data_IF_964021255648
#
_entry.id   IF_964021255648
#
_cell.length_a   1.000
_cell.length_b   1.000
_cell.length_c   1.000
_cell.angle_alpha   90.00
_cell.angle_beta   90.00
_cell.angle_gamma   90.00
#
_symmetry.space_group_name_H-M   'P 1'
#
loop_
_entity.id
_entity.type
_entity.pdbx_description
1 polymer ?
#
# COMPACT_ATOMS: atom_id res chain seq x y z
N UNK A 1 5.45 8.91 -5.90
CA UNK A 1 5.79 9.01 -4.51
C UNK A 1 7.15 8.31 -4.61
N UNK A 2 8.45 8.81 -3.19
CA UNK A 2 9.62 7.90 -3.24
C UNK A 2 9.66 8.24 -1.95
N UNK A 3 10.39 7.33 -1.38
CA UNK A 3 10.50 6.96 -0.09
C UNK A 3 12.01 6.71 0.69
N UNK A 4 12.57 7.25 1.73
CA UNK A 4 13.99 7.13 2.44
C UNK A 4 13.77 6.56 3.56
N UNK A 5 14.16 5.68 4.33
CA UNK A 5 14.13 5.14 5.04
C UNK A 5 15.58 4.96 5.78
N UNK A 6 15.42 4.70 7.16
CA UNK A 6 17.00 4.73 7.68
C UNK A 6 16.26 4.00 9.03
N UNK A 7 17.00 2.97 9.24
CA UNK A 7 16.88 2.11 10.66
C UNK A 7 15.96 1.39 11.30
N UNK A 8 15.10 0.89 9.96
CA UNK A 8 13.90 0.48 10.31
C UNK A 8 13.53 -0.94 9.97
N UNK A 9 13.58 -1.48 11.40
CA UNK A 9 13.48 -2.71 11.94
C UNK A 9 15.06 -3.91 11.30
N UNK A 10 14.78 -4.60 10.07
CA UNK A 10 16.37 -5.16 9.71
C UNK A 10 17.02 -3.83 8.93
N UNK A 11 16.33 -3.25 8.28
CA UNK A 11 16.67 -2.10 7.21
C UNK A 11 17.38 -1.09 7.81
N UNK A 12 18.42 -1.33 7.43
CA UNK A 12 19.30 0.06 8.03
C UNK A 12 19.29 1.18 6.81
N UNK A 13 19.45 0.90 5.69
CA UNK A 13 18.69 1.96 4.23
C UNK A 13 18.01 2.06 3.49
N UNK A 14 17.32 2.44 2.99
CA UNK A 14 16.16 2.21 1.88
C UNK A 14 16.06 3.52 1.34
N UNK A 15 16.09 3.55 -0.41
CA UNK A 15 15.88 4.65 -0.88
C UNK A 15 14.89 4.28 -2.37
N UNK A 16 13.25 3.99 -1.98
CA UNK A 16 11.99 3.40 -2.44
C UNK A 16 11.59 4.54 -3.35
N UNK A 17 11.51 4.16 -4.94
CA UNK A 17 10.75 5.08 -5.68
C UNK A 17 9.46 4.20 -6.44
N UNK A 18 8.00 4.19 -6.14
CA UNK A 18 7.31 3.70 -6.64
C UNK A 18 6.73 3.88 -8.17
N UNK A 19 7.09 2.73 -8.74
CA UNK A 19 7.05 3.05 -10.42
C UNK A 19 5.36 2.02 -10.81
N UNK A 20 5.13 2.15 -11.55
CA UNK A 20 3.96 1.01 -12.32
C UNK A 20 4.04 -0.32 -11.49
N UNK A 21 5.22 -1.00 -11.71
CA UNK A 21 5.63 -2.13 -11.58
C UNK A 21 6.66 -1.93 -10.07
N UNK A 22 6.16 -2.04 -9.16
CA UNK A 22 7.43 -2.16 -8.38
C UNK A 22 7.59 -3.23 -7.55
N UNK A 23 9.19 -4.35 -7.58
CA UNK A 23 9.84 -5.22 -6.70
C UNK A 23 10.62 -5.59 -5.86
N UNK A 24 10.21 -6.07 -4.73
CA UNK A 24 10.94 -6.22 -3.63
C UNK A 24 11.56 -7.20 -3.55
N UNK A 25 13.03 -7.40 -3.74
CA UNK A 25 13.29 -8.64 -3.81
C UNK A 25 14.68 -9.10 -2.62
N UNK A 26 15.00 -10.31 -2.09
CA UNK A 26 15.62 -10.43 -1.24
C UNK A 26 15.66 -11.46 -0.18
N UNK A 27 16.44 -12.06 0.82
CA UNK A 27 16.31 -13.13 1.60
C UNK A 27 15.13 -13.20 2.67
N UNK A 28 14.74 -13.70 3.44
CA UNK A 28 13.98 -14.11 3.87
C UNK A 28 14.60 -13.34 5.63
N UNK A 29 13.51 -12.95 6.15
CA UNK A 29 13.72 -11.90 7.23
C UNK A 29 15.04 -10.04 6.90
N UNK A 30 14.86 -9.68 5.72
CA UNK A 30 15.71 -9.12 5.08
C UNK A 30 14.75 -7.72 5.05
N UNK A 31 13.61 -7.85 5.63
CA UNK A 31 12.01 -6.87 5.59
C UNK A 31 11.55 -6.19 4.51
N UNK A 32 11.36 -6.99 3.48
CA UNK A 32 10.73 -6.60 2.12
C UNK A 32 9.14 -6.55 2.47
N UNK A 33 8.96 -7.57 3.69
CA UNK A 33 7.34 -7.27 4.05
C UNK A 33 7.17 -6.20 4.86
N UNK A 34 8.26 -5.19 5.72
CA UNK A 34 7.70 -4.33 6.50
C UNK A 34 8.19 -3.13 5.24
N UNK A 35 9.01 -3.12 4.29
CA UNK A 35 8.92 -2.02 3.59
C UNK A 35 7.80 -1.48 3.15
N UNK A 36 6.89 -3.40 2.49
CA UNK A 36 5.64 -3.12 1.63
C UNK A 36 4.42 -2.76 2.57
N UNK A 37 4.57 -2.80 3.78
CA UNK A 37 3.66 -2.50 5.18
C UNK A 37 4.15 -0.74 5.34
N UNK A 38 5.22 -0.42 5.68
CA UNK A 38 5.28 0.73 5.58
C UNK A 38 5.06 1.48 4.48
N UNK A 39 5.02 1.25 3.26
CA UNK A 39 4.66 2.13 1.92
C UNK A 39 2.89 2.00 2.17
N UNK A 40 2.51 0.72 2.82
CA UNK A 40 0.80 0.49 2.54
C UNK A 40 0.21 1.72 4.06
N UNK A 41 1.02 1.84 5.05
CA UNK A 41 0.74 2.78 5.92
C UNK A 41 0.60 4.46 5.96
N UNK A 42 1.80 4.69 4.85
CA UNK A 42 2.07 6.62 4.48
C UNK A 42 0.60 6.40 3.93
N UNK A 43 0.17 5.23 2.77
CA UNK A 43 -0.65 5.44 1.86
C UNK A 43 -2.35 5.75 2.26
N UNK A 44 -2.18 4.64 3.34
CA UNK A 44 -3.42 4.84 4.45
C UNK A 44 -3.51 5.93 5.42
N UNK A 45 -2.81 6.05 5.74
CA UNK A 45 -2.47 7.93 6.33
C UNK A 45 -3.10 9.03 5.25
N UNK A 46 -2.48 8.66 4.54
CA UNK A 46 -3.02 9.93 2.94
C UNK A 46 -4.51 9.62 3.15
N UNK A 47 -5.09 9.06 2.65
CA UNK A 47 -6.54 8.65 2.75
C UNK A 47 -7.30 9.03 3.76
N UNK A 48 -6.67 8.80 5.01
CA UNK A 48 -7.42 9.36 6.43
C UNK A 48 -7.33 10.74 6.58
N UNK A 49 -5.96 11.84 6.35
CA UNK A 49 -6.17 13.16 6.19
C UNK A 49 -7.27 14.24 6.38
N UNK A 50 -8.12 13.66 5.16
CA UNK A 50 -9.18 14.31 4.69
C UNK A 50 -10.49 13.94 6.17
N UNK A 51 -10.54 12.88 6.38
CA UNK A 51 -11.54 12.57 7.88
C UNK A 51 -11.49 13.27 8.73
N UNK A 52 -9.79 13.70 9.25
CA UNK A 52 -9.31 14.58 10.57
C UNK A 52 -9.86 16.17 9.74
N UNK A 53 -10.26 16.57 8.93
CA UNK A 53 -10.57 17.42 8.27
C UNK A 53 -12.01 17.66 8.67
N UNK A 54 -12.94 16.66 8.67
CA UNK A 54 -14.54 16.79 8.45
C UNK A 54 -14.96 17.04 10.33
N UNK A 55 -14.49 17.09 10.97
CA UNK A 55 -14.69 18.30 11.99
C UNK A 55 -13.29 19.01 12.73
N UNK A 56 -12.82 19.49 12.03
CA UNK A 56 -11.37 20.48 12.65
C UNK A 56 -12.74 21.58 12.88
N UNK A 57 -13.02 21.52 13.83
CA UNK A 57 -13.33 22.41 14.64
C UNK A 57 -11.51 23.17 15.32
N UNK A 58 -11.25 24.20 14.27
CA UNK A 58 -10.47 25.00 14.21
C UNK A 58 -10.53 25.32 15.88
N UNK A 59 -9.90 25.64 16.53
CA UNK A 59 -10.67 25.76 17.96
C UNK A 59 -10.97 27.06 17.43
N UNK A 60 -12.09 27.67 18.07
CA UNK A 60 -12.36 29.60 18.24
C UNK A 60 -11.57 30.02 18.67
N UNK A 61 -10.10 29.62 19.60
CA UNK A 61 -9.12 30.46 19.86
C UNK A 61 -8.50 30.57 18.41
N UNK A 62 -7.95 29.76 17.96
CA UNK A 62 -7.28 29.76 16.74
C UNK A 62 -7.71 30.00 15.82
N UNK A 63 -9.09 30.12 15.13
CA UNK A 63 -10.13 31.05 14.30
C UNK A 63 -9.90 32.81 14.96
N UNK A 64 -9.98 32.86 16.02
CA UNK A 64 -9.79 34.32 16.83
C UNK A 64 -8.33 34.94 16.65
N UNK A 65 -7.62 33.64 16.65
CA UNK A 65 -5.73 34.02 15.88
C UNK A 65 -5.98 34.21 14.32
N UNK A 66 -6.23 33.69 13.44
CA UNK A 66 -6.45 34.08 12.55
C UNK A 66 -7.06 35.39 11.90
N UNK A 67 -8.30 35.68 12.42
CA UNK A 67 -8.77 36.65 12.46
C UNK A 67 -8.05 37.85 13.14
N UNK A 68 -7.22 37.72 14.10
CA UNK A 68 -6.64 39.18 14.44
C UNK A 68 -5.33 39.21 13.70
N UNK A 69 -4.84 37.88 13.27
CA UNK A 69 -3.81 38.63 12.18
C UNK A 69 -4.15 38.80 10.68
N UNK A 70 -5.23 38.89 10.15
CA UNK A 70 -6.14 39.46 9.18
C UNK A 70 -6.40 40.96 9.48
N UNK A 71 -6.79 40.75 10.59
CA UNK A 71 -7.35 42.85 11.19
C UNK A 71 -5.96 43.49 11.27
N UNK A 72 -4.81 42.82 11.47
CA UNK A 72 -3.47 43.54 11.56
C UNK A 72 -2.62 43.83 10.73
N UNK A 73 -2.80 43.57 9.40
CA UNK A 73 -1.87 43.63 8.43
C UNK A 73 -2.92 44.40 7.60
N UNK A 74 -2.50 45.88 7.49
CA UNK A 74 -3.15 46.99 6.60
C UNK A 74 -3.34 46.61 5.52
N UNK A 75 -3.14 46.15 4.49
CA UNK A 75 -2.68 45.54 2.70
C UNK A 75 -2.34 44.07 3.25
N UNK A 76 -3.61 42.90 3.15
CA UNK A 76 -3.59 42.03 2.83
C UNK A 76 -4.04 41.56 1.42
N UNK A 77 -3.34 41.20 0.59
CA UNK A 77 -3.56 40.20 -1.02
C UNK A 77 -4.33 38.78 -0.21
N UNK A 78 -4.70 38.58 -1.72
CA UNK A 78 -5.49 37.04 -1.58
C UNK A 78 -4.28 36.12 -1.63
N UNK A 79 -3.13 36.28 -2.07
CA UNK A 79 -2.11 35.54 -2.10
C UNK A 79 -1.19 35.33 -0.33
N UNK A 80 -1.24 36.66 -0.13
CA UNK A 80 -0.83 36.46 1.38
C UNK A 80 -1.71 35.93 2.62
N UNK A 81 -2.95 36.29 1.98
CA UNK A 81 -4.14 35.45 3.16
C UNK A 81 -3.93 34.09 2.77
N UNK A 82 -3.85 33.37 1.60
CA UNK A 82 -4.09 31.84 1.60
C UNK A 82 -3.18 31.22 2.14
N UNK A 83 -1.40 32.00 1.89
CA UNK A 83 -0.35 31.38 2.36
C UNK A 83 -0.13 31.33 3.85
N UNK A 84 -0.89 32.53 4.27
CA UNK A 84 -0.88 32.54 5.90
C UNK A 84 -2.06 31.39 6.38
N UNK A 85 -3.21 31.17 5.50
CA UNK A 85 -4.48 29.88 5.98
C UNK A 85 -3.69 28.99 6.29
N UNK A 86 -2.87 28.65 4.77
CA UNK A 86 -1.81 27.36 4.55
C UNK A 86 -0.74 27.31 5.62
N UNK A 87 -0.37 27.82 6.00
CA UNK A 87 0.75 27.91 7.32
C UNK A 87 0.34 27.54 8.55
N UNK A 88 -0.95 27.80 8.65
CA UNK A 88 -2.12 27.66 10.11
C UNK A 88 -2.34 26.13 10.00
N UNK A 89 -3.04 25.86 8.73
CA UNK A 89 -3.13 24.28 8.52
C UNK A 89 -2.20 23.34 8.78
N UNK A 90 -1.61 23.64 8.40
CA UNK A 90 0.17 22.58 8.17
C UNK A 90 0.49 22.68 9.47
N UNK A 91 0.50 23.47 10.12
CA UNK A 91 1.20 23.61 11.15
C UNK A 91 -0.15 22.85 12.41
N UNK A 92 -1.74 23.19 12.30
CA UNK A 92 -2.41 22.23 13.07
C UNK A 92 -2.66 21.05 12.90
N UNK A 93 -2.74 20.30 11.69
CA UNK A 93 -2.57 19.08 10.87
C UNK A 93 -1.55 18.64 11.41
N UNK A 94 -0.36 18.78 11.27
CA UNK A 94 1.33 17.81 11.74
C UNK A 94 0.86 16.98 13.09
N UNK A 95 0.46 17.49 14.21
CA UNK A 95 0.18 16.54 15.74
C UNK A 95 -1.30 15.89 15.08
N UNK A 96 -1.95 15.83 14.12
CA UNK A 96 -3.08 14.91 14.12
C UNK A 96 -2.25 14.01 13.39
N UNK A 97 -1.48 14.45 12.33
CA UNK A 97 -1.12 13.33 11.48
C UNK A 97 -0.02 12.57 12.17
N UNK A 98 0.43 13.78 13.58
CA UNK A 98 1.35 12.16 14.28
C UNK A 98 0.62 11.14 15.21
N UNK A 99 -0.66 11.51 15.66
CA UNK A 99 -1.01 10.48 16.16
C UNK A 99 -1.71 9.58 15.71
N UNK A 100 -2.64 10.06 14.43
CA UNK A 100 -2.81 8.97 13.16
C UNK A 100 -1.57 7.94 12.77
N UNK A 101 -0.41 8.78 12.20
CA UNK A 101 0.56 7.82 12.18
C UNK A 101 0.91 6.83 13.09
N UNK A 102 1.04 7.31 14.60
CA UNK A 102 1.30 6.53 15.36
C UNK A 102 -0.02 4.90 15.52
N UNK A 103 -1.25 5.74 15.69
CA UNK A 103 -2.01 4.43 15.85
C UNK A 103 -2.00 3.83 14.23
N UNK A 104 -1.57 4.00 13.60
CA UNK A 104 -1.51 3.00 12.18
C UNK A 104 -0.24 2.10 11.71
N UNK A 105 1.00 2.84 12.33
CA UNK A 105 2.26 2.02 12.49
C UNK A 105 2.10 1.20 13.98
N UNK A 106 1.34 1.04 15.00
CA UNK A 106 1.26 0.25 15.74
C UNK A 106 0.02 -1.04 15.80
N UNK A 107 -1.05 -0.23 14.58
CA UNK A 107 -1.78 -1.34 14.13
C UNK A 107 -1.10 -2.46 13.19
N UNK A 108 -0.65 -1.45 12.18
CA UNK A 108 -0.27 -2.23 11.01
C UNK A 108 0.95 -3.34 11.26
N UNK A 109 1.62 -2.82 12.23
CA UNK A 109 2.70 -4.15 12.42
C UNK A 109 3.02 -4.80 13.62
N UNK A 110 1.15 -4.68 14.34
CA UNK A 110 1.12 -5.31 15.39
C UNK A 110 2.44 -5.12 16.53
N UNK A 111 3.01 -4.21 16.49
CA UNK A 111 4.03 -4.28 17.71
C UNK A 111 4.25 -2.66 18.53
N UNK A 112 4.55 -2.39 19.58
CA UNK A 112 4.85 -1.27 20.15
C UNK A 112 6.15 -0.77 18.98
N UNK A 113 5.88 1.44 19.12
CA UNK A 113 6.77 1.44 18.02
C UNK A 113 8.74 1.69 18.47
N UNK A 114 8.93 1.18 19.44
CA UNK A 114 10.42 1.25 20.09
C UNK A 114 10.85 -0.06 19.13
N UNK A 115 10.05 -1.03 19.15
CA UNK A 115 10.41 -2.66 18.22
C UNK A 115 10.33 -2.73 16.59
N UNK A 116 10.29 -0.95 16.13
CA UNK A 116 10.20 -0.90 14.91
C UNK A 116 11.92 -0.55 14.68
N UNK A 117 12.51 0.06 15.92
CA UNK A 117 13.96 1.10 15.70
C UNK A 117 14.99 -0.72 15.27
N UNK A 118 15.72 -0.51 14.38
CA UNK A 118 16.50 -1.07 14.03
C UNK A 118 17.78 -1.45 15.21
N UNK A 119 17.91 -2.53 15.70
CA UNK A 119 18.90 -3.01 17.06
C UNK A 119 20.43 -2.59 17.12
N UNK A 120 20.49 -1.48 15.69
CA UNK A 120 22.11 -0.78 15.59
C UNK A 120 22.01 0.09 15.30
N UNK A 121 20.78 0.64 16.14
CA UNK A 121 20.56 2.41 15.82
C UNK A 121 19.38 2.67 17.31
N UNK A 122 19.82 4.34 17.13
CA UNK A 122 19.30 4.62 18.60
C UNK A 122 17.67 5.21 17.65
N UNK A 123 16.96 5.36 16.60
CA UNK A 123 16.28 5.93 16.29
C UNK A 123 15.92 5.23 14.35
N UNK A 124 14.63 5.60 14.23
CA UNK A 124 14.49 5.68 13.19
C UNK A 124 14.02 6.56 12.44
N UNK A 125 14.66 6.91 10.93
CA UNK A 125 14.06 8.13 10.09
C UNK A 125 13.73 7.67 9.08
N UNK A 126 12.44 8.33 9.03
CA UNK A 126 11.76 8.09 7.84
C UNK A 126 11.07 9.38 6.89
N UNK A 127 11.33 9.70 5.44
CA UNK A 127 11.21 10.83 4.77
C UNK A 127 10.35 10.05 3.55
N UNK A 128 8.64 10.69 3.71
CA UNK A 128 8.01 10.03 2.31
C UNK A 128 7.92 11.68 1.53
N UNK A 129 8.12 11.58 -0.05
CA UNK A 129 7.95 12.16 -0.72
C UNK A 129 6.61 12.03 -1.40
N UNK A 130 5.17 12.52 -0.86
CA UNK A 130 3.97 12.56 -1.66
C UNK A 130 4.21 13.18 -3.22
N UNK A 131 4.90 14.33 -3.27
CA UNK A 131 5.10 15.13 -4.24
C UNK A 131 6.76 15.84 -3.99
N UNK A 132 6.84 16.95 -5.20
CA UNK A 132 8.38 17.73 -5.10
C UNK A 132 8.23 18.70 -4.39
N UNK A 133 6.51 19.22 -3.34
CA UNK A 133 6.74 19.54 -2.54
C UNK A 133 6.18 19.37 -1.61
N UNK A 134 5.71 18.38 -1.03
CA UNK A 134 5.15 17.65 0.31
C UNK A 134 6.11 17.07 0.86
N UNK A 135 6.86 16.97 1.89
CA UNK A 135 7.17 15.70 2.48
C UNK A 135 6.88 15.85 3.85
N UNK A 136 6.01 14.32 3.99
CA UNK A 136 6.38 13.30 5.47
C UNK A 136 7.58 13.56 6.04
N UNK A 137 8.38 13.68 7.13
CA UNK A 137 9.48 13.00 8.02
C UNK A 137 8.92 12.86 9.36
N UNK A 138 9.62 11.74 9.54
CA UNK A 138 8.80 11.13 10.92
C UNK A 138 10.56 10.65 11.50
N UNK A 139 10.24 10.52 12.76
CA UNK A 139 11.70 9.22 13.69
C UNK A 139 10.85 9.04 14.57
N UNK A 140 11.65 7.93 14.92
CA UNK A 140 11.20 6.92 16.20
C UNK A 140 12.44 6.86 16.94
N UNK A 141 12.04 7.31 18.42
CA UNK A 141 13.49 6.67 19.18
C UNK A 141 13.32 5.64 19.51
N UNK A 142 14.50 5.00 20.55
CA UNK A 142 14.42 4.01 21.44
C UNK A 142 13.52 3.13 22.46
N UNK A 143 13.13 4.72 22.71
CA UNK A 143 11.82 4.56 23.93
C UNK A 143 10.23 4.50 23.39
N UNK A 144 10.26 4.90 21.89
CA UNK A 144 8.79 4.86 21.27
C UNK A 144 8.48 6.03 21.08
N UNK A 145 9.17 7.38 21.31
CA UNK A 145 8.84 8.53 21.28
C UNK A 145 8.71 8.78 19.21
N UNK A 146 7.67 9.14 18.87
CA UNK A 146 7.46 9.49 17.69
C UNK A 146 7.36 11.26 17.41
N UNK A 147 8.03 11.74 16.59
CA UNK A 147 8.41 13.20 15.99
C UNK A 147 8.00 12.77 15.08
N UNK A 148 7.09 14.22 14.50
CA UNK A 148 6.65 14.42 13.27
C UNK A 148 6.99 15.48 12.52
N UNK A 149 7.48 15.46 11.46
CA UNK A 149 7.22 16.67 10.46
C UNK A 149 6.90 16.60 9.42
N UNK A 150 5.41 17.43 8.90
CA UNK A 150 4.82 17.75 7.84
C UNK A 150 5.31 18.84 7.37
N UNK A 151 6.06 19.04 6.26
CA UNK A 151 6.53 19.99 5.21
C UNK A 151 5.79 19.94 3.86
N UNK A 152 5.08 21.70 3.55
CA UNK A 152 4.59 21.88 2.33
C UNK A 152 5.02 22.99 2.05
N UNK A 153 6.09 23.10 0.62
CA UNK A 153 6.36 23.96 -0.06
C UNK A 153 4.77 24.93 -0.27
N UNK A 154 4.34 25.87 0.27
CA UNK A 154 3.76 26.70 0.22
C UNK A 154 4.25 27.84 -1.12
N UNK A 155 4.40 27.24 -2.87
CA UNK A 155 5.06 28.38 -3.91
C UNK A 155 3.37 29.07 -4.53
N UNK A 156 4.13 30.08 -5.12
CA UNK A 156 3.18 31.14 -5.49
C UNK A 156 2.19 30.11 -6.55
N UNK A 157 3.13 29.11 -7.53
CA UNK A 157 2.11 28.24 -8.12
C UNK A 157 0.65 27.63 -7.20
N UNK A 158 1.32 27.18 -6.37
CA UNK A 158 0.42 26.40 -5.67
C UNK A 158 -0.88 27.71 -4.65
N UNK A 159 -0.31 28.80 -4.54
CA UNK A 159 -1.41 29.47 -4.22
C UNK A 159 -2.16 30.12 -5.64
N UNK A 160 -1.84 30.39 -6.74
CA UNK A 160 -2.26 30.90 -7.90
C UNK A 160 -3.26 29.62 -8.22
N UNK A 161 -2.94 28.32 -8.39
CA UNK A 161 -3.74 27.17 -8.23
C UNK A 161 -5.28 26.97 -7.60
N UNK A 162 -4.61 27.36 -5.84
CA UNK A 162 -5.66 27.35 -5.11
C UNK A 162 -7.14 28.63 -5.52
N UNK A 163 -6.09 29.86 -5.79
CA UNK A 163 -6.69 31.29 -6.53
C UNK A 163 -7.92 30.50 -7.45
N UNK A 164 -7.65 30.06 -8.31
CA UNK A 164 -8.27 29.65 -9.51
C UNK A 164 -9.60 29.22 -9.42
N UNK A 165 -9.76 28.20 -7.81
CA UNK A 165 -11.55 28.38 -7.46
C UNK A 165 -11.93 29.59 -8.07
N UNK A 166 -13.13 29.61 -8.22
CA UNK A 166 -13.47 31.09 -8.54
C UNK A 166 -14.81 31.25 -7.22
N UNK A 167 -14.78 29.77 -6.61
CA UNK A 167 -15.43 29.70 -5.19
C UNK A 167 -14.87 30.27 -4.00
N UNK A 168 -13.22 29.86 -3.89
CA UNK A 168 -11.84 30.07 -3.26
C UNK A 168 -12.06 31.58 -3.71
N UNK A 169 -12.24 31.91 -4.91
CA UNK A 169 -11.56 33.52 -4.96
C UNK A 169 -12.51 34.42 -4.71
N UNK A 170 -13.69 34.22 -4.64
CA UNK A 170 -14.86 35.09 -4.26
C UNK A 170 -15.09 35.03 -2.69
N UNK A 171 -14.91 33.43 -2.44
CA UNK A 171 -14.60 33.70 -0.81
C UNK A 171 -13.59 34.46 -0.23
N UNK A 172 -12.67 34.78 -0.49
CA UNK A 172 -10.91 35.28 -0.40
C UNK A 172 -11.24 36.68 -0.67
N UNK A 173 -12.10 37.23 -1.20
CA UNK A 173 -12.56 38.06 -1.86
C UNK A 173 -13.41 39.16 -0.52
N UNK A 174 -14.07 38.23 -0.58
CA UNK A 174 -15.50 39.01 0.93
C UNK A 174 -14.48 38.52 2.32
N UNK A 175 -13.77 38.49 2.52
CA UNK A 175 -13.13 37.94 3.64
C UNK A 175 -12.00 39.30 3.94
N UNK A 176 -11.37 39.31 2.75
CA UNK A 176 -10.53 40.58 2.71
C UNK A 176 -10.97 42.35 2.85
N UNK A 177 -13.06 42.05 2.34
CA UNK A 177 -13.36 43.41 2.36
C UNK A 177 -14.78 43.30 3.70
N UNK A 178 -14.96 42.00 4.41
CA UNK A 178 -16.00 41.90 5.30
C UNK A 178 -16.06 42.04 6.89
N UNK A 179 -15.78 43.35 7.67
CA UNK A 179 -15.33 43.43 8.83
C UNK A 179 -15.84 42.59 9.61
N UNK A 180 -17.38 42.03 9.73
CA UNK A 180 -18.33 41.63 10.62
C UNK A 180 -18.24 40.18 11.01
N UNK A 181 -18.24 39.30 9.78
CA UNK A 181 -18.84 38.19 9.79
C UNK A 181 -17.72 37.07 9.68
N UNK A 182 -17.54 36.56 11.04
CA UNK A 182 -17.43 35.45 11.59
C UNK A 182 -17.23 33.80 11.27
N UNK A 183 -18.36 33.66 10.86
CA UNK A 183 -19.05 32.39 10.18
C UNK A 183 -18.31 32.38 8.28
N UNK A 184 -18.17 33.98 8.01
CA UNK A 184 -17.35 33.59 6.63
C UNK A 184 -15.87 33.30 6.81
N UNK A 185 -15.08 33.46 7.59
CA UNK A 185 -13.22 33.08 7.50
C UNK A 185 -13.59 31.52 7.90
N UNK A 186 -14.87 30.66 8.99
CA UNK A 186 -14.33 29.57 9.19
C UNK A 186 -14.46 28.58 7.33
N UNK A 187 -15.29 29.15 6.75
CA UNK A 187 -15.81 28.83 5.87
C UNK A 187 -14.56 29.04 4.79
N UNK A 188 -13.73 30.01 4.25
CA UNK A 188 -12.37 30.10 4.05
C UNK A 188 -11.44 29.26 4.21
N UNK A 189 -11.41 29.34 5.58
CA UNK A 189 -9.88 28.04 6.40
C UNK A 189 -10.87 27.24 5.90
N UNK A 190 -12.09 26.74 5.77
CA UNK A 190 -11.88 24.97 5.63
C UNK A 190 -11.91 24.63 3.66
N UNK A 191 -12.17 25.75 3.08
CA UNK A 191 -12.18 25.73 1.70
C UNK A 191 -10.81 25.79 1.07
N UNK A 192 -9.99 26.56 1.61
CA UNK A 192 -8.51 27.03 1.07
C UNK A 192 -7.81 25.67 1.92
N UNK A 193 -8.17 25.44 2.84
CA UNK A 193 -7.58 23.93 3.67
C UNK A 193 -8.02 23.15 3.32
N UNK A 194 -8.47 22.57 2.49
CA UNK A 194 -9.31 21.33 1.51
C UNK A 194 -8.63 21.27 0.52
N UNK A 195 -8.30 22.18 -0.35
CA UNK A 195 -7.47 22.34 -1.56
C UNK A 195 -5.84 22.48 -1.45
N UNK A 196 -5.69 22.81 -0.49
CA UNK A 196 -3.98 22.91 -0.04
C UNK A 196 -3.79 21.45 0.32
N UNK A 197 -4.93 20.65 1.35
CA UNK A 197 -4.16 19.32 1.36
C UNK A 197 -4.29 18.59 0.07
N UNK A 198 -5.05 18.50 -0.89
CA UNK A 198 -5.81 17.90 -2.11
C UNK A 198 -4.06 18.34 -2.76
N UNK A 199 -3.05 19.45 -2.70
CA UNK A 199 -2.11 19.79 -3.78
C UNK A 199 -0.74 18.77 -2.51
N UNK A 200 -0.75 19.40 -0.94
CA UNK A 200 -0.23 18.17 -0.22
C UNK A 200 0.09 16.79 -0.15
N UNK A 201 -1.41 16.53 -0.01
CA UNK A 201 -0.88 14.98 -0.07
C UNK A 201 -2.49 14.74 -1.46
N UNK A 202 -1.59 14.54 -3.20
CA UNK A 202 -2.01 14.69 -4.42
C UNK A 202 -2.47 13.10 -4.32
N UNK A 203 -3.97 12.98 -4.76
CA UNK A 203 -4.27 11.36 -5.21
C UNK A 203 -3.70 10.80 -6.34
N UNK A 204 -3.03 11.49 -6.93
CA UNK A 204 -2.47 11.09 -8.66
C UNK A 204 -0.87 11.19 -7.93
N UNK A 205 0.42 10.32 -8.31
CA UNK A 205 -0.26 8.88 -9.11
C UNK A 205 -0.82 8.02 -8.75
N UNK A 206 -0.86 8.01 -7.36
CA UNK A 206 -1.50 6.52 -6.98
C UNK A 206 -2.87 7.75 -6.16
N UNK A 207 -4.24 6.85 -6.29
CA UNK A 207 -5.53 7.28 -5.80
C UNK A 207 -5.50 6.36 -4.41
N UNK A 208 -5.65 5.33 -4.65
CA UNK A 208 -5.77 4.62 -3.00
C UNK A 208 -4.94 3.74 -2.99
N UNK A 209 -4.70 2.40 -1.89
CA UNK A 209 -3.65 1.40 -1.64
C UNK A 209 -4.56 0.40 -1.04
N UNK A 210 -3.98 -1.09 -1.60
CA UNK A 210 -5.18 -2.09 -1.09
C UNK A 210 -3.58 -2.80 -0.96
N UNK A 211 -4.02 -3.73 0.52
CA UNK A 211 -3.18 -4.75 0.85
C UNK A 211 -3.12 -6.21 0.90
N UNK A 212 -2.57 -7.30 0.20
CA UNK A 212 -2.81 -8.22 0.11
C UNK A 212 -1.68 -9.00 0.49
N UNK A 213 -1.51 -9.47 1.95
CA UNK A 213 -0.29 -10.31 2.79
C UNK A 213 -0.26 -11.65 2.21
N UNK A 214 1.03 -11.88 2.49
CA UNK A 214 1.74 -13.31 2.45
C UNK A 214 0.14 -14.02 3.65
N UNK A 215 0.51 -15.43 3.43
CA UNK A 215 -0.14 -16.46 3.86
C UNK A 215 -1.92 -15.74 4.22
N UNK A 216 -2.10 -16.19 2.83
CA UNK A 216 -3.78 -15.36 2.71
C UNK A 216 -4.74 -16.56 2.47
N UNK A 217 -4.35 -17.27 2.56
CA UNK A 217 -5.00 -19.05 2.27
C UNK A 217 -5.62 -19.01 3.73
N UNK A 218 -4.47 -19.12 4.97
CA UNK A 218 -5.01 -19.62 5.86
C UNK A 218 -5.93 -18.54 6.93
N UNK A 219 -5.76 -17.21 6.36
CA UNK A 219 -6.71 -16.01 6.92
C UNK A 219 -8.04 -16.23 5.77
N UNK A 220 -8.01 -16.48 4.85
CA UNK A 220 -9.34 -16.86 4.10
C UNK A 220 -9.90 -17.66 4.96
N UNK A 221 -9.59 -19.04 5.06
CA UNK A 221 -9.75 -20.22 6.38
C UNK A 221 -10.19 -20.04 7.53
N UNK A 222 -9.70 -18.64 8.48
CA UNK A 222 -10.05 -17.80 9.33
C UNK A 222 -10.85 -17.06 9.38
N UNK A 223 -11.17 -16.92 8.24
CA UNK A 223 -12.27 -15.46 7.90
C UNK A 223 -13.60 -15.22 8.74
N UNK A 224 -13.98 -16.73 8.10
CA UNK A 224 -15.96 -17.20 8.79
C UNK A 224 -15.74 -17.02 10.45
N UNK A 225 -14.57 -18.11 10.96
CA UNK A 225 -14.60 -18.24 12.53
C UNK A 225 -14.29 -16.74 13.29
N UNK A 226 -13.62 -16.12 12.78
CA UNK A 226 -13.15 -14.82 13.27
C UNK A 226 -14.33 -13.45 13.22
N UNK A 227 -14.80 -13.55 11.73
CA UNK A 227 -16.03 -12.91 11.72
C UNK A 227 -17.31 -13.19 12.42
N UNK A 228 -17.45 -14.14 12.58
CA UNK A 228 -18.69 -14.75 13.78
C UNK A 228 -18.44 -14.73 14.85
N UNK A 229 -17.30 -14.95 15.43
CA UNK A 229 -16.59 -14.60 16.95
C UNK A 229 -17.00 -13.42 17.04
N UNK A 230 -16.45 -12.45 16.48
CA UNK A 230 -16.61 -10.58 16.67
C UNK A 230 -17.92 -10.50 16.42
N UNK A 231 -18.79 -10.79 15.48
CA UNK A 231 -20.04 -10.36 15.60
C UNK A 231 -20.66 -10.93 17.21
N UNK A 232 -20.67 -12.05 16.98
CA UNK A 232 -21.48 -12.73 18.27
C UNK A 232 -20.74 -11.89 19.59
N UNK A 233 -19.37 -11.25 19.74
CA UNK A 233 -19.27 -10.55 21.31
C UNK A 233 -19.69 -9.22 21.32
N UNK A 234 -19.76 -9.00 19.92
CA UNK A 234 -19.94 -7.04 19.53
C UNK A 234 -20.58 -6.72 20.48
N UNK A 235 -21.96 -6.98 20.45
CA UNK A 235 -23.28 -6.51 21.39
C UNK A 235 -23.09 -6.72 22.78
N UNK A 236 -22.22 -7.45 23.28
CA UNK A 236 -21.96 -8.13 24.81
C UNK A 236 -20.76 -7.03 25.17
N UNK A 237 -19.50 -6.87 24.35
CA UNK A 237 -18.45 -6.28 24.96
C UNK A 237 -18.33 -5.49 25.84
N UNK A 238 -19.40 -4.60 25.64
CA UNK A 238 -18.75 -3.22 26.55
C UNK A 238 -19.73 -3.15 27.36
N UNK A 239 -20.73 -4.61 27.61
CA UNK A 239 -21.15 -4.90 29.33
C UNK A 239 -20.45 -5.89 29.98
N UNK A 240 -19.91 -6.56 28.97
CA UNK A 240 -18.92 -7.78 29.64
C UNK A 240 -17.36 -7.16 30.43
N UNK A 241 -16.89 -6.09 30.33
CA UNK A 241 -15.67 -5.26 30.07
C UNK A 241 -14.73 -5.94 29.21
N UNK A 242 -15.20 -6.79 28.30
CA UNK A 242 -14.12 -7.52 27.09
C UNK A 242 -13.96 -7.12 26.67
N UNK A 243 -12.41 -7.03 26.56
CA UNK A 243 -11.29 -6.22 25.39
C UNK A 243 -11.43 -7.13 24.35
N UNK A 244 -11.91 -6.90 23.14
CA UNK A 244 -11.59 -7.33 22.05
C UNK A 244 -9.85 -7.21 21.23
N UNK A 245 -9.47 -8.29 21.29
CA UNK A 245 -7.77 -8.01 21.36
C UNK A 245 -7.86 -7.55 19.45
N UNK A 246 -6.98 -6.28 19.37
CA UNK A 246 -7.11 -6.21 17.51
C UNK A 246 -6.64 -7.58 16.98
N UNK A 247 -7.34 -7.31 15.78
CA UNK A 247 -6.64 -8.60 14.83
C UNK A 247 -5.37 -7.92 14.75
N UNK A 248 -4.30 -8.59 14.67
CA UNK A 248 -2.95 -8.31 14.35
C UNK A 248 -2.60 -8.36 13.01
N UNK A 249 -2.12 -6.59 13.26
CA UNK A 249 -1.30 -6.44 11.63
C UNK A 249 -2.05 -6.34 10.45
N UNK A 250 -1.66 -6.33 9.54
CA UNK A 250 -2.28 -7.08 8.08
C UNK A 250 -2.82 -7.80 8.11
N UNK A 251 -3.37 -8.71 8.93
CA UNK A 251 -4.64 -9.19 8.64
C UNK A 251 -5.98 -8.68 8.95
N UNK A 252 -5.85 -7.74 9.99
CA UNK A 252 -7.53 -6.98 10.09
C UNK A 252 -7.50 -5.71 8.94
N UNK A 253 -6.75 -5.59 7.90
CA UNK A 253 -7.04 -4.99 6.71
C UNK A 253 -6.98 -6.20 5.46
N UNK A 254 -6.69 -6.90 5.87
CA UNK A 254 -6.97 -8.06 4.79
C UNK A 254 -8.34 -8.55 4.85
N UNK A 255 -9.15 -8.65 6.23
CA UNK A 255 -10.41 -9.06 6.62
C UNK A 255 -11.71 -7.55 6.20
N UNK A 256 -11.29 -6.10 6.42
CA UNK A 256 -11.93 -5.08 5.89
C UNK A 256 -11.74 -5.58 4.59
N UNK A 257 -10.95 -5.69 3.55
CA UNK A 257 -11.05 -5.89 2.46
C UNK A 257 -12.15 -6.86 1.89
N UNK A 258 -11.70 -8.02 2.42
CA UNK A 258 -12.95 -8.97 1.74
C UNK A 258 -14.31 -8.61 2.31
N UNK A 259 -14.25 -7.56 3.37
CA UNK A 259 -15.89 -7.57 3.76
C UNK A 259 -16.34 -6.06 2.61
N UNK A 260 -15.17 -5.72 1.74
CA UNK A 260 -15.91 -4.69 0.86
C UNK A 260 -16.23 -5.37 0.01
N UNK A 261 -16.19 -6.63 -0.31
CA UNK A 261 -15.88 -7.07 -1.84
C UNK A 261 -17.78 -7.89 -1.68
N UNK A 262 -18.47 -7.38 -2.94
CA UNK A 262 -20.25 -7.31 -2.98
C UNK A 262 -20.27 -7.38 -4.59
N UNK A 263 -19.25 -8.61 -5.22
CA UNK A 263 -20.16 -9.15 -6.12
C UNK A 263 -20.09 -8.08 -7.56
N UNK A 264 -19.58 -6.94 -7.10
CA UNK A 264 -19.71 -5.78 -8.11
C UNK A 264 -18.58 -6.13 -8.83
N UNK A 265 -18.66 -5.32 -10.44
CA UNK A 265 -17.70 -5.27 -11.14
C UNK A 265 -17.08 -4.03 -11.35
N UNK A 266 -15.21 -4.03 -11.02
CA UNK A 266 -14.99 -2.60 -11.10
C UNK A 266 -14.11 -3.23 -12.81
N UNK A 267 -13.42 -1.58 -12.51
CA UNK A 267 -12.67 -1.05 -13.68
C UNK A 267 -11.73 -2.64 -14.43
N UNK A 268 -11.19 -3.32 -13.70
CA UNK A 268 -10.31 -4.30 -13.91
C UNK A 268 -11.09 -5.67 -14.46
N UNK A 269 -12.29 -5.67 -14.36
CA UNK A 269 -12.95 -6.79 -14.11
C UNK A 269 -12.50 -7.82 -15.36
N UNK A 270 -12.06 -7.07 -16.23
CA UNK A 270 -12.37 -8.21 -17.90
C UNK A 270 -10.40 -8.21 -17.31
N UNK A 271 -10.02 -8.01 -17.66
CA UNK A 271 -8.31 -8.60 -16.85
C UNK A 271 -8.30 -9.30 -15.96
N UNK A 272 -9.14 -9.72 -15.16
CA UNK A 272 -9.26 -10.45 -13.81
C UNK A 272 -9.94 -11.48 -14.11
N UNK A 273 -10.88 -11.52 -15.27
CA UNK A 273 -11.23 -13.10 -16.12
C UNK A 273 -10.25 -13.64 -16.19
N UNK A 274 -8.68 -13.11 -16.53
CA UNK A 274 -7.39 -14.23 -17.18
C UNK A 274 -6.87 -15.06 -16.18
N UNK A 275 -7.67 -15.01 -14.78
CA UNK A 275 -7.61 -15.54 -13.75
C UNK A 275 -8.70 -16.98 -13.73
N UNK A 276 -9.17 -16.92 -14.20
CA UNK A 276 -9.76 -17.96 -14.60
C UNK A 276 -9.01 -19.16 -14.78
N UNK A 277 -8.74 -19.06 -15.77
CA UNK A 277 -7.60 -20.18 -16.93
C UNK A 277 -6.66 -20.77 -15.99
N UNK A 278 -5.94 -19.70 -15.05
CA UNK A 278 -5.32 -19.85 -13.77
C UNK A 278 -5.61 -20.72 -12.90
N UNK A 279 -6.86 -20.76 -12.12
CA UNK A 279 -7.13 -21.48 -11.15
C UNK A 279 -7.94 -22.29 -11.79
N UNK A 280 -8.29 -23.07 -12.97
CA UNK A 280 -9.08 -23.72 -13.43
C UNK A 280 -10.36 -23.21 -13.56
N UNK A 281 -11.15 -22.38 -12.91
CA UNK A 281 -12.75 -22.50 -12.70
C UNK A 281 -12.71 -20.85 -12.86
N UNK A 282 -14.21 -20.16 -11.79
CA UNK A 282 -14.64 -19.18 -11.57
C UNK A 282 -14.89 -19.40 -9.74
N UNK A 283 -14.61 -17.62 -9.28
CA UNK A 283 -15.12 -17.43 -8.50
C UNK A 283 -16.39 -16.56 -8.42
N UNK A 284 -17.46 -17.44 -7.86
CA UNK A 284 -19.10 -17.14 -7.88
C UNK A 284 -19.58 -16.49 -6.60
N UNK A 285 -20.42 -15.42 -6.80
CA UNK A 285 -21.26 -14.48 -5.66
C UNK A 285 -22.44 -15.55 -5.98
N UNK A 286 -22.80 -16.72 -4.39
CA UNK A 286 -23.89 -17.01 -4.68
C UNK A 286 -24.87 -17.21 -3.20
N UNK A 287 -26.11 -16.87 -3.58
CA UNK A 287 -27.26 -17.18 -2.34
C UNK A 287 -27.02 -17.95 -1.78
N UNK A 288 -26.48 -18.93 -0.27
CA UNK A 288 -27.17 -19.82 0.12
C UNK A 288 -27.99 -19.75 1.08
N UNK A 289 -28.87 -21.07 1.26
CA UNK A 289 -29.88 -21.18 1.96
C UNK A 289 -29.29 -21.68 3.37
N UNK A 290 -29.33 -21.20 4.18
CA UNK A 290 -29.23 -21.41 5.59
C UNK A 290 -30.19 -21.92 6.57
N UNK A 291 -30.03 -22.52 7.95
CA UNK A 291 -31.02 -22.93 8.71
C UNK A 291 -31.99 -21.85 8.95
N UNK A 292 -33.19 -22.09 8.95
CA UNK A 292 -34.35 -21.36 9.67
C UNK A 292 -34.93 -20.12 8.63
N UNK A 293 -34.56 -20.56 7.45
CA UNK A 293 -35.12 -19.32 6.35
C UNK A 293 -34.67 -18.06 5.57
N UNK A 294 -33.39 -18.38 6.01
CA UNK A 294 -32.41 -17.22 5.61
C UNK A 294 -31.62 -17.60 5.00
N UNK A 295 -31.19 -16.66 4.03
CA UNK A 295 -29.81 -16.90 3.48
C UNK A 295 -28.93 -16.18 3.44
N UNK A 296 -27.65 -16.21 2.93
CA UNK A 296 -26.04 -15.51 3.02
C UNK A 296 -25.90 -16.15 1.68
N UNK A 297 -24.82 -14.35 1.37
CA UNK A 297 -24.21 -13.99 -0.30
C UNK A 297 -22.84 -14.77 0.41
N UNK A 298 -22.47 -15.71 -0.39
CA UNK A 298 -20.76 -16.11 -0.21
C UNK A 298 -20.28 -16.21 -1.58
N UNK A 299 -18.92 -16.35 -1.16
CA UNK A 299 -18.10 -16.44 -2.92
C UNK A 299 -17.59 -17.79 -2.74
N UNK A 300 -18.05 -18.67 -3.42
CA UNK A 300 -17.58 -20.04 -3.82
C UNK A 300 -17.03 -20.26 -5.49
N UNK A 301 -15.96 -20.79 -5.35
CA UNK A 301 -15.61 -22.25 -6.77
C UNK A 301 -15.77 -22.86 -7.50
N UNK A 302 -16.49 -22.13 -8.27
CA UNK A 302 -17.01 -22.99 -9.45
C UNK A 302 -16.36 -24.16 -10.20
N UNK A 303 -16.08 -25.51 -10.44
CA UNK A 303 -14.77 -25.80 -11.53
C UNK A 303 -15.45 -25.66 -12.87
N UNK A 304 -14.38 -25.57 -13.76
CA UNK A 304 -14.50 -25.32 -15.44
C UNK A 304 -15.71 -25.95 -15.88
N UNK A 305 -15.72 -26.99 -15.78
CA UNK A 305 -16.23 -28.58 -16.25
C UNK A 305 -17.56 -29.07 -15.72
N UNK A 306 -17.75 -28.37 -14.21
CA UNK A 306 -18.60 -29.31 -13.54
C UNK A 306 -19.89 -28.11 -13.14
N UNK A 307 -21.18 -27.90 -13.44
CA UNK A 307 -21.94 -27.35 -12.57
C UNK A 307 -22.09 -27.30 -10.88
N UNK A 308 -21.26 -27.95 -10.61
CA UNK A 308 -21.20 -27.88 -8.69
C UNK A 308 -19.90 -26.76 -8.33
N UNK A 309 -20.48 -26.08 -7.41
CA UNK A 309 -19.46 -25.48 -6.96
C UNK A 309 -19.03 -25.79 -5.13
N UNK A 310 -18.20 -25.50 -4.70
CA UNK A 310 -17.58 -25.75 -3.50
C UNK A 310 -17.33 -24.22 -2.69
N UNK A 311 -17.25 -24.24 -1.97
CA UNK A 311 -16.64 -23.24 -0.61
C UNK A 311 -15.43 -23.15 -1.00
N UNK A 312 -14.96 -21.61 -0.88
CA UNK A 312 -13.76 -21.70 -1.18
C UNK A 312 -12.66 -21.74 -0.29
N UNK A 313 -13.19 -21.90 1.10
CA UNK A 313 -12.08 -23.09 2.47
C UNK A 313 -11.96 -24.17 1.96
N UNK A 314 -12.34 -24.62 1.17
CA UNK A 314 -12.47 -26.28 0.32
C UNK A 314 -11.50 -26.41 -1.01
N UNK A 315 -11.65 -25.43 -1.07
CA UNK A 315 -10.63 -25.15 -2.76
C UNK A 315 -8.92 -25.95 -2.25
N UNK A 316 -8.46 -25.95 -3.81
CA UNK A 316 -6.89 -25.97 -3.71
C UNK A 316 -6.29 -24.61 -2.88
N UNK A 317 -5.24 -24.97 -2.63
CA UNK A 317 -4.28 -24.19 -2.09
C UNK A 317 -4.02 -23.31 -2.90
N UNK A 318 -3.61 -23.02 -4.20
CA UNK A 318 -3.57 -22.26 -5.42
C UNK A 318 -4.65 -21.63 -5.34
N UNK A 319 -5.65 -22.13 -5.33
CA UNK A 319 -7.62 -21.15 -5.65
C UNK A 319 -7.79 -20.23 -4.29
N UNK A 320 -7.61 -21.07 -3.26
CA UNK A 320 -7.35 -20.17 -1.53
C UNK A 320 -6.02 -18.96 -2.07
N UNK A 321 -4.87 -19.39 -2.32
CA UNK A 321 -3.99 -18.22 -2.57
C UNK A 321 -4.63 -17.38 -3.55
N UNK A 322 -5.17 -17.51 -4.97
CA UNK A 322 -5.44 -16.42 -5.74
C UNK A 322 -6.93 -15.59 -5.48
N UNK A 323 -7.42 -16.23 -5.06
CA UNK A 323 -9.28 -15.83 -5.09
C UNK A 323 -9.16 -14.43 -4.19
N UNK A 324 -8.02 -13.91 -3.39
CA UNK A 324 -8.04 -12.82 -2.98
C UNK A 324 -7.69 -11.68 -3.79
N UNK A 325 -6.81 -12.29 -4.71
CA UNK A 325 -6.02 -11.19 -5.39
C UNK A 325 -6.80 -11.18 -6.61
N UNK A 326 -7.79 -12.34 -7.20
CA UNK A 326 -9.10 -11.82 -8.14
C UNK A 326 -9.95 -11.11 -7.92
N UNK A 327 -10.64 -11.78 -6.74
CA UNK A 327 -11.87 -10.60 -6.15
C UNK A 327 -11.66 -9.12 -6.19
N UNK A 328 -10.40 -9.13 -5.43
CA UNK A 328 -9.90 -7.30 -5.60
C UNK A 328 -9.43 -6.89 -6.62
N UNK A 329 -8.96 -7.41 -7.46
CA UNK A 329 -9.11 -7.21 -9.46
C UNK A 329 -10.63 -6.88 -9.93
N UNK A 330 -11.03 -7.91 -9.48
CA UNK A 330 -12.43 -7.74 -9.85
C UNK A 330 -13.35 -6.86 -9.88
N UNK A 331 -13.43 -6.11 -8.48
CA UNK A 331 -14.47 -5.64 -7.75
C UNK A 331 -13.95 -4.48 -7.30
N UNK A 332 -13.00 -3.89 -6.73
CA UNK A 332 -12.17 -2.87 -6.00
C UNK A 332 -11.41 -1.85 -6.31
N UNK A 333 -10.06 -2.76 -6.83
CA UNK A 333 -9.52 -1.49 -7.56
C UNK A 333 -9.89 -0.65 -8.94
N UNK A 334 -9.08 0.60 -9.11
CA UNK A 334 -9.67 1.61 -10.03
C UNK A 334 -8.02 1.67 -10.81
N UNK A 335 -8.10 2.35 -11.68
CA UNK A 335 -6.92 3.29 -12.66
C UNK A 335 -6.33 4.16 -11.77
N UNK A 336 -5.01 3.95 -11.27
CA UNK A 336 -4.30 4.90 -10.35
C UNK A 336 -4.08 4.49 -8.84
N UNK A 337 -4.76 3.26 -8.37
CA UNK A 337 -4.18 2.77 -7.28
C UNK A 337 -3.14 2.06 -7.23
N UNK A 338 -2.67 1.82 -6.47
CA UNK A 338 -1.45 0.87 -5.93
C UNK A 338 -2.17 -0.64 -5.31
N UNK A 339 -1.69 -1.64 -6.05
CA UNK A 339 -2.48 -2.70 -5.28
C UNK A 339 -1.14 -3.65 -4.66
N UNK A 340 -0.75 -3.69 -3.51
CA UNK A 340 0.59 -4.25 -2.68
C UNK A 340 0.20 -5.91 -2.68
N UNK A 341 0.69 -6.58 -2.74
CA UNK A 341 0.89 -8.51 -3.04
C UNK A 341 2.58 -8.47 -2.32
N UNK A 342 2.10 -9.56 -0.83
CA UNK A 342 3.54 -10.03 -0.40
C UNK A 342 3.36 -11.38 -1.22
N UNK A 343 4.10 -11.88 -1.83
CA UNK A 343 4.53 -13.21 -2.52
C UNK A 343 3.79 -13.96 -3.02
N UNK A 344 3.25 -13.06 -4.24
CA UNK A 344 1.26 -13.61 -5.19
C UNK A 344 1.80 -15.17 -5.53
N UNK A 345 3.39 -15.30 -5.78
CA UNK A 345 3.99 -16.70 -6.29
C UNK A 345 3.44 -17.73 -5.82
N UNK A 346 3.07 -17.25 -4.60
CA UNK A 346 2.98 -18.64 -3.19
C UNK A 346 2.37 -19.76 -3.30
N UNK A 347 2.53 -21.07 -3.40
CA UNK A 347 2.03 -22.36 -3.69
C UNK A 347 1.77 -22.49 -5.01
N UNK A 348 1.72 -21.84 -5.97
CA UNK A 348 1.75 -21.54 -7.53
C UNK A 348 3.23 -22.31 -7.92
N UNK A 349 2.53 -23.50 -8.77
CA UNK A 349 3.73 -23.96 -9.94
C UNK A 349 4.23 -23.02 -10.67
N UNK A 350 5.45 -23.44 -11.60
CA UNK A 350 6.02 -22.44 -12.27
C UNK A 350 5.26 -22.08 -13.54
N UNK A 351 5.17 -22.53 -13.71
CA UNK A 351 3.69 -21.77 -15.09
C UNK A 351 3.12 -21.11 -14.97
N UNK A 352 2.23 -21.59 -13.47
CA UNK A 352 1.22 -20.42 -13.34
C UNK A 352 1.76 -19.42 -12.64
N UNK A 353 2.98 -18.79 -12.20
CA UNK A 353 4.05 -18.25 -11.87
C UNK A 353 4.63 -17.21 -12.83
N UNK A 354 4.45 -17.75 -13.81
CA UNK A 354 4.84 -16.91 -15.32
C UNK A 354 3.21 -16.78 -15.66
N UNK A 355 2.36 -17.06 -15.76
CA UNK A 355 0.60 -16.59 -16.27
C UNK A 355 0.63 -15.32 -15.99
N UNK A 356 1.13 -15.78 -14.14
CA UNK A 356 0.33 -14.43 -13.15
C UNK A 356 1.18 -13.19 -13.41
N UNK A 357 2.91 -13.04 -13.43
CA UNK A 357 2.85 -11.75 -14.12
C UNK A 357 2.60 -11.41 -15.59
N UNK A 358 2.21 -12.53 -16.37
CA UNK A 358 1.79 -11.66 -17.83
C UNK A 358 0.80 -10.88 -17.62
N UNK A 359 -0.63 -11.47 -16.42
CA UNK A 359 -1.60 -10.91 -15.55
C UNK A 359 -0.99 -9.57 -15.47
N UNK A 360 -0.43 -9.48 -14.57
CA UNK A 360 0.22 -8.18 -13.98
C UNK A 360 1.05 -7.33 -14.47
N UNK A 361 1.65 -7.51 -15.83
CA UNK A 361 1.91 -6.64 -17.16
C UNK A 361 0.92 -6.07 -17.85
N UNK A 362 -0.37 -6.95 -17.99
CA UNK A 362 -1.31 -6.28 -18.96
C UNK A 362 -2.18 -5.22 -18.12
N UNK A 363 -2.17 -5.64 -16.31
CA UNK A 363 -2.97 -4.49 -15.75
C UNK A 363 -1.71 -3.47 -15.01
N UNK A 364 -0.96 -3.43 -15.21
CA UNK A 364 0.13 -2.03 -15.01
C UNK A 364 -0.35 -1.60 -16.71
N UNK A 365 -0.16 -2.21 -17.81
CA UNK A 365 -0.09 -1.29 -18.85
C UNK A 365 -1.91 -0.87 -19.17
N UNK A 366 -2.59 -0.92 -18.42
CA UNK A 366 -3.89 -0.57 -18.12
C UNK A 366 -4.00 0.52 -16.93
N UNK A 367 -3.19 0.87 -16.31
CA UNK A 367 -2.75 1.69 -15.32
C UNK A 367 -2.76 1.69 -13.84
N UNK A 368 -3.34 0.50 -13.45
CA UNK A 368 -2.70 -0.18 -11.84
C UNK A 368 -1.56 -0.23 -11.83
N UNK A 369 -1.21 0.28 -10.38
CA UNK A 369 -0.34 0.51 -10.31
C UNK A 369 0.28 -1.42 -8.87
N UNK A 370 1.40 -1.83 -9.06
CA UNK A 370 1.33 -3.23 -8.55
C UNK A 370 3.10 -3.11 -7.91
N UNK A 371 2.81 -3.32 -6.57
CA UNK A 371 4.27 -4.07 -5.12
C UNK A 371 4.12 -5.19 -5.51
N UNK A 372 4.95 -6.19 -5.57
CA UNK A 372 5.51 -7.04 -5.42
C UNK A 372 6.48 -7.38 -4.01
N UNK A 373 6.74 -8.03 -3.17
CA UNK A 373 7.48 -8.93 -2.31
C UNK A 373 7.49 -10.16 -3.25
N UNK A 374 8.54 -10.63 -3.56
CA UNK A 374 8.75 -12.17 -4.01
C UNK A 374 10.56 -12.51 -3.55
N UNK A 375 10.41 -14.29 -3.59
CA UNK A 375 11.56 -14.50 -3.39
C UNK A 375 11.86 -15.43 -4.69
N UNK A 376 10.41 -15.82 -5.38
CA UNK A 376 10.69 -16.70 -7.12
C UNK A 376 12.05 -15.98 -8.12
N UNK A 377 12.76 -17.03 -8.26
CA UNK A 377 13.59 -16.51 -9.95
C UNK A 377 12.39 -16.99 -10.90
N UNK A 378 11.87 -17.43 -11.05
CA UNK A 378 10.45 -17.63 -12.02
C UNK A 378 10.25 -16.11 -12.50
N UNK A 379 9.71 -15.62 -11.08
CA UNK A 379 9.09 -14.49 -11.22
C UNK A 379 9.77 -13.71 -11.93
N UNK A 380 11.15 -13.52 -11.77
CA UNK A 380 11.97 -12.51 -11.95
C UNK A 380 12.75 -12.88 -13.46
N UNK A 381 12.47 -14.10 -13.65
CA UNK A 381 12.91 -14.23 -15.07
C UNK A 381 11.71 -14.19 -15.93
N UNK A 382 10.51 -14.03 -15.97
CA UNK A 382 9.34 -13.76 -16.44
C UNK A 382 9.61 -12.58 -16.80
N UNK A 383 9.53 -11.67 -15.39
CA UNK A 383 9.80 -10.60 -15.82
C UNK A 383 10.64 -9.51 -16.53
N UNK A 384 11.99 -10.27 -16.39
CA UNK A 384 12.81 -10.00 -17.60
C UNK A 384 12.94 -10.26 -18.84
N UNK A 385 11.50 -11.21 -19.20
CA UNK A 385 11.15 -11.61 -20.51
C UNK A 385 10.59 -10.33 -21.37
N UNK A 386 9.34 -9.71 -20.06
CA UNK A 386 8.41 -9.26 -20.72
C UNK A 386 8.83 -8.11 -20.91
N UNK A 387 10.26 -7.31 -20.09
CA UNK A 387 10.98 -5.90 -20.30
C UNK A 387 11.74 -6.22 -21.51
N UNK A 388 12.26 -7.35 -22.13
CA UNK A 388 12.59 -7.94 -23.51
C UNK A 388 11.49 -7.62 -24.06
N UNK A 389 11.05 -7.91 -24.43
CA UNK A 389 9.53 -7.95 -25.25
C UNK A 389 9.04 -6.37 -25.78
N UNK A 390 9.01 -5.66 -24.40
CA UNK A 390 8.81 -4.29 -24.60
C UNK A 390 9.80 -3.35 -25.19
N UNK A 391 11.07 -3.30 -25.26
CA UNK A 391 12.60 -3.30 -25.58
C UNK A 391 12.52 -3.81 -27.42
N UNK A 392 12.11 -4.83 -27.70
CA UNK A 392 11.91 -5.65 -28.97
C UNK A 392 10.63 -4.36 -29.87
N UNK A 393 10.23 -4.08 -28.94
CA UNK A 393 8.36 -3.17 -29.83
C UNK A 393 7.78 -4.33 -29.75
N UNK A 394 7.62 -5.24 -29.40
CA UNK A 394 6.64 -6.33 -29.43
C UNK A 394 5.68 -5.51 -28.75
N UNK A 395 4.36 -5.65 -29.79
CA UNK A 395 3.01 -4.93 -29.23
C UNK A 395 2.18 -6.65 -28.45
N UNK A 396 2.44 -7.10 -27.91
CA UNK A 396 2.07 -8.32 -26.72
C UNK A 396 1.19 -7.23 -25.76
N UNK A 397 0.02 -8.02 -25.54
CA UNK A 397 -0.87 -6.90 -24.16
C UNK A 397 0.16 -6.69 -23.07
N UNK A 398 0.83 -7.87 -23.00
CA UNK A 398 1.77 -7.90 -21.60
C UNK A 398 3.55 -7.43 -21.38
N UNK A 399 3.85 -6.80 -22.95
CA UNK A 399 5.10 -6.53 -22.66
C UNK A 399 5.25 -5.39 -21.57
N UNK A 400 5.94 -5.17 -21.13
CA UNK A 400 6.56 -3.68 -20.15
C UNK A 400 7.64 -3.24 -20.79
N UNK A 401 7.09 -1.43 -20.36
CA UNK A 401 8.89 -0.65 -20.40
C UNK A 401 9.40 -0.72 -19.90
N UNK A 402 10.57 -0.58 -19.70
CA UNK A 402 12.03 -0.46 -18.07
C UNK A 402 11.21 0.29 -17.54
N UNK A 403 10.85 1.72 -18.15
CA UNK A 403 10.23 3.10 -17.50
C UNK A 403 9.20 2.90 -16.41
N UNK A 404 8.94 1.85 -16.43
CA UNK A 404 7.16 1.10 -15.47
C UNK A 404 8.09 -0.03 -14.60
N UNK A 405 9.24 -0.12 -14.94
CA UNK A 405 9.48 -1.12 -13.59
C UNK A 405 10.43 -0.68 -13.17
N UNK A 406 10.73 -1.23 -11.44
CA UNK A 406 12.12 -0.79 -10.58
C UNK A 406 11.60 -2.44 -9.96
N UNK A 407 13.39 -2.88 -9.53
CA UNK A 407 13.38 -3.94 -8.79
C UNK A 407 14.60 -3.59 -7.75
N UNK A 408 13.80 -4.07 -6.76
CA UNK A 408 15.06 -3.55 -5.60
C UNK A 408 15.32 -4.64 -4.91
N UNK A 409 16.79 -5.08 -4.67
CA UNK A 409 17.08 -6.12 -3.95
C UNK A 409 17.69 -5.62 -2.84
N UNK A 410 17.29 -6.31 -1.41
CA UNK A 410 17.12 -5.95 -0.17
C UNK A 410 18.85 -6.66 -0.12
N UNK A 411 19.70 -6.14 -0.27
CA UNK A 411 21.19 -6.77 0.52
C UNK A 411 21.94 -6.92 2.02
N UNK A 412 22.33 -7.70 2.97
CA UNK A 412 23.13 -7.56 4.06
C UNK A 412 23.89 -6.60 3.73
N UNK A 413 23.69 -5.58 4.83
CA UNK A 413 24.72 -4.65 5.27
C UNK A 413 25.51 -4.93 6.79
N UNK A 414 26.35 -3.99 7.32
CA UNK A 414 27.24 -4.42 8.53
C UNK A 414 26.03 -3.69 9.57
N UNK A 415 24.85 -3.28 9.36
CA UNK A 415 23.84 -2.67 10.48
C UNK A 415 22.45 -3.32 10.04
N UNK A 416 22.04 -4.22 8.83
CA UNK A 416 21.12 -5.07 8.62
C UNK A 416 21.09 -4.62 7.37
N UNK A 417 20.31 -4.44 6.80
CA UNK A 417 19.96 -5.03 4.83
C UNK A 417 19.75 -3.20 4.05
N UNK A 418 20.58 -3.28 3.40
CA UNK A 418 20.45 -2.20 2.22
C UNK A 418 19.46 -2.35 0.89
N UNK A 419 18.31 -1.72 0.70
CA UNK A 419 17.36 -1.54 -0.62
C UNK A 419 18.38 -1.05 -1.53
N UNK A 420 19.01 -1.75 -2.80
CA UNK A 420 19.26 -1.25 -4.07
C UNK A 420 18.95 -1.59 -4.99
N UNK A 421 18.67 -0.57 -5.88
CA UNK A 421 17.76 -0.64 -7.40
C UNK A 421 19.07 -1.27 -8.13
N UNK A 422 17.80 -3.03 -8.92
CA UNK A 422 19.00 -3.56 -9.73
C UNK A 422 18.30 -3.81 -11.33
N UNK A 423 19.17 -3.61 -12.31
CA UNK A 423 18.74 -4.03 -13.53
C UNK A 423 18.70 -5.43 -13.77
N UNK A 424 17.52 -6.22 -13.79
CA UNK A 424 17.60 -7.41 -13.88
C UNK A 424 18.08 -7.78 -15.56
N UNK A 425 17.73 -6.93 -16.11
CA UNK A 425 18.44 -7.15 -17.64
C UNK A 425 19.77 -7.28 -17.79
N UNK A 426 20.85 -6.86 -16.78
CA UNK A 426 21.93 -7.08 -16.94
C UNK A 426 22.26 -8.24 -15.97
N UNK A 427 21.77 -7.95 -14.98
CA UNK A 427 22.20 -9.14 -13.54
C UNK A 427 20.82 -9.82 -12.88
N UNK A 428 21.11 -11.26 -13.02
CA UNK A 428 19.84 -11.87 -11.87
C UNK A 428 20.43 -12.18 -10.39
N UNK A 429 20.57 -10.85 -9.52
CA UNK A 429 20.88 -10.82 -8.40
C UNK A 429 21.08 -11.68 -7.28
N UNK A 430 20.20 -12.99 -7.25
CA UNK A 430 19.87 -13.67 -6.01
C UNK A 430 19.74 -15.27 -6.09
N UNK A 431 19.54 -15.60 -7.35
CA UNK A 431 19.98 -17.25 -7.65
C UNK A 431 21.09 -17.71 -8.09
N UNK A 432 21.76 -17.12 -8.80
CA UNK A 432 22.97 -17.16 -9.56
C UNK A 432 24.38 -17.65 -8.68
N UNK A 433 24.24 -17.20 -7.59
CA UNK A 433 24.95 -18.25 -6.66
C UNK A 433 24.74 -18.83 -5.95
N UNK A 434 23.58 -18.80 -5.27
CA UNK A 434 23.00 -20.04 -4.60
C UNK A 434 22.67 -21.21 -6.15
N UNK A 435 22.58 -21.18 -7.20
CA UNK A 435 22.73 -22.06 -8.64
C UNK A 435 24.31 -22.95 -8.92
N UNK A 436 24.74 -21.50 -8.68
CA UNK A 436 26.79 -21.87 -8.74
C UNK A 436 27.03 -22.65 -7.76
N UNK A 437 26.79 -22.56 -6.41
CA UNK A 437 26.74 -23.74 -5.71
C UNK A 437 26.48 -24.60 -5.56
N UNK A 438 25.38 -25.29 -5.89
CA UNK A 438 24.42 -26.44 -6.35
C UNK A 438 25.12 -27.09 -7.58
N UNK A 439 25.41 -26.25 -8.57
CA UNK A 439 26.25 -27.04 -9.41
C UNK A 439 27.56 -27.51 -9.59
N UNK A 440 28.75 -26.88 -8.43
CA UNK A 440 29.67 -27.13 -7.87
C UNK A 440 29.28 -28.41 -7.31
N UNK A 441 28.45 -28.43 -6.38
CA UNK A 441 28.36 -29.20 -5.30
C UNK A 441 28.07 -30.36 -6.35
N UNK A 442 27.12 -30.59 -6.72
CA UNK A 442 26.74 -31.67 -8.01
C UNK A 442 27.74 -32.23 -8.77
N UNK A 443 28.42 -31.18 -9.30
CA UNK A 443 29.79 -32.01 -10.32
C UNK A 443 30.91 -32.50 -9.29
N UNK A 444 31.23 -32.21 -7.78
CA UNK A 444 32.11 -33.20 -7.09
C UNK A 444 31.14 -34.37 -6.80
N UNK A 445 30.11 -34.18 -6.47
CA UNK A 445 29.35 -35.82 -6.47
C UNK A 445 29.60 -36.68 -7.35
N UNK A 446 29.38 -35.93 -8.50
CA UNK A 446 29.48 -36.67 -9.52
C UNK A 446 30.75 -37.39 -10.11
N UNK A 447 31.67 -36.50 -9.72
CA UNK A 447 33.06 -36.87 -10.37
C UNK A 447 33.02 -37.66 -9.03
N UNK A 448 33.30 -37.99 -8.01
CA UNK A 448 32.93 -39.06 -6.61
C UNK A 448 32.51 -40.08 -7.04
N UNK A 449 31.52 -39.93 -7.78
CA UNK A 449 30.69 -41.16 -8.30
C UNK A 449 30.98 -42.00 -9.04
N UNK A 450 31.74 -41.53 -9.90
CA UNK A 450 32.79 -41.78 -10.76
C UNK A 450 33.55 -42.53 -10.36
N UNK A 451 34.69 -41.84 -9.42
CA UNK A 451 36.00 -42.89 -9.00
C UNK A 451 35.77 -43.90 -8.21
N UNK A 452 34.23 -44.00 -7.56
CA UNK A 452 33.58 -45.29 -7.36
C UNK A 452 33.54 -46.67 -7.94
N UNK A 453 33.13 -46.17 -9.51
CA UNK A 453 32.79 -47.17 -10.12
C UNK A 453 33.97 -47.53 -11.12
N UNK A 454 35.03 -47.14 -11.03
CA UNK A 454 36.62 -47.04 -12.02
C UNK A 454 36.99 -48.10 -10.87
N UNK A 455 36.60 -48.19 -9.68
CA UNK A 455 37.53 -49.18 -8.12
C UNK A 455 36.55 -50.31 -7.73
N UNK A 456 35.63 -50.59 -8.53
CA UNK A 456 35.09 -51.91 -8.92
C UNK A 456 35.24 -52.78 -10.22
#
# INVERSE_FOLDING_TARGET
MRLRVENFGPISRAEIEIKPLTVLIGKNGSGKSMLAQLIYTLMDLRNHAPYFMSPIIISSQKIGEINRRIKSVEEMTPHSLVKMIGDVIIGYLTPYLSEALRRLLERNFAMELKSLVNLYSDHVRVECFYSEHSVLEFTISKDGDLSTKFDVEMMDELIDEVLTDERVKRFVDIALHSKEERDFVDAVIMMVGERILEHALPKRPISSAFYIPAGRAGLLEGYEAVSSALIALAPTAPLRGIFMPPLPGMASEFYSLLLRLKGKRGSFSEVAELFKDLIEGDIVFEELEVPKGKSKMVYRFKFKDKESSIDLIHAASMVKELSPIYLVLRELVDEGDLLIIEEPESHLHPAAQIRLMEIFARLVNEGLRILITTHSDIVLRELSHLLMEGLRGSKTEASLKPDDVVVYLLKPDEKGYVAREVNILEEMPTFDEVMEQLYEKEKDLRFSLSLLKESE
#
